data_IF_216246392073
#
_entry.id   IF_216246392073
#
_cell.length_a   1.000
_cell.length_b   1.000
_cell.length_c   1.000
_cell.angle_alpha   90.00
_cell.angle_beta   90.00
_cell.angle_gamma   90.00
#
_symmetry.space_group_name_H-M   'P 1'
#
loop_
_entity.id
_entity.type
_entity.pdbx_description
1 polymer ?
#
# COMPACT_ATOMS: atom_id res chain seq x y z
N UNK A 1 15.18 -15.35 0.74
CA UNK A 1 15.52 -14.75 2.04
C UNK A 1 14.92 -16.24 2.80
N UNK A 2 13.24 -16.59 2.66
CA UNK A 2 12.98 -17.97 2.85
C UNK A 2 13.36 -19.04 2.33
N UNK A 3 13.42 -20.32 3.22
CA UNK A 3 13.31 -21.36 2.61
C UNK A 3 12.73 -22.71 2.83
N UNK A 4 13.10 -23.78 2.37
CA UNK A 4 12.12 -24.94 2.55
C UNK A 4 12.12 -25.31 4.26
N UNK A 5 10.73 -25.29 5.08
CA UNK A 5 11.32 -25.80 6.37
C UNK A 5 10.68 -23.88 7.01
N UNK A 6 10.94 -22.87 6.47
CA UNK A 6 10.68 -21.78 7.38
C UNK A 6 9.57 -21.12 7.62
N UNK A 7 8.92 -20.41 8.57
CA UNK A 7 7.93 -20.34 8.92
C UNK A 7 8.06 -18.82 8.60
N UNK A 8 7.39 -17.97 7.79
CA UNK A 8 6.88 -16.85 8.13
C UNK A 8 5.32 -16.15 8.76
N UNK A 9 5.34 -15.11 10.13
CA UNK A 9 4.42 -14.80 10.53
C UNK A 9 4.21 -13.50 10.38
N UNK A 10 2.93 -13.19 9.91
CA UNK A 10 2.32 -11.79 10.04
C UNK A 10 1.75 -11.37 10.52
N UNK A 11 1.65 -10.29 11.22
CA UNK A 11 1.47 -9.49 12.30
C UNK A 11 0.83 -8.83 12.49
N UNK A 12 0.06 -7.85 11.35
CA UNK A 12 -0.16 -6.85 11.28
C UNK A 12 -2.27 -7.05 10.49
N UNK A 13 -2.29 -8.39 10.62
CA UNK A 13 -3.38 -8.76 10.23
C UNK A 13 -3.37 -9.93 9.31
N UNK A 14 -4.11 -10.13 8.55
CA UNK A 14 -4.17 -10.76 6.81
C UNK A 14 -3.54 -9.94 6.05
N UNK A 15 -2.41 -10.22 5.04
CA UNK A 15 -1.81 -9.62 4.33
C UNK A 15 -2.54 -9.36 3.15
N UNK A 16 -2.52 -8.10 2.53
CA UNK A 16 -3.01 -7.48 1.26
C UNK A 16 -3.23 -8.57 0.53
N UNK A 17 -4.60 -8.47 -0.57
CA UNK A 17 -5.33 -9.74 -1.14
C UNK A 17 -4.15 -10.57 -2.17
N UNK A 18 -3.75 -9.27 -3.05
CA UNK A 18 -2.63 -9.91 -3.78
C UNK A 18 -1.21 -10.91 -3.72
N UNK A 19 -1.31 -10.74 -2.47
CA UNK A 19 -0.18 -11.82 -1.56
C UNK A 19 -0.69 -13.04 -1.27
N UNK A 20 -1.93 -13.12 -0.95
CA UNK A 20 -2.97 -14.02 -0.30
C UNK A 20 -1.92 -15.64 -1.92
N UNK A 21 -2.15 -15.61 -3.26
CA UNK A 21 -1.84 -16.21 -3.95
C UNK A 21 0.14 -16.30 -3.89
N UNK A 22 0.38 -15.61 -3.86
CA UNK A 22 1.87 -15.63 -3.68
C UNK A 22 2.34 -16.10 -1.98
N UNK A 23 1.44 -16.19 -1.41
CA UNK A 23 1.99 -16.90 -0.16
C UNK A 23 1.42 -18.65 -0.55
N UNK A 24 0.18 -18.73 -0.99
CA UNK A 24 -0.42 -20.02 -1.02
C UNK A 24 -1.86 -19.71 -0.22
N UNK A 25 -2.16 -18.71 0.28
CA UNK A 25 -3.60 -19.05 1.06
C UNK A 25 -4.84 -19.27 -0.40
N UNK A 26 -4.46 -18.62 -1.42
CA UNK A 26 -5.37 -19.17 -2.83
C UNK A 26 -4.53 -19.52 -3.77
N UNK A 27 -5.54 -20.66 -4.65
CA UNK A 27 -4.72 -20.89 -5.86
C UNK A 27 -3.99 -22.36 -5.04
N UNK A 28 -3.90 -23.25 -6.34
CA UNK A 28 -2.97 -24.31 -5.99
C UNK A 28 -1.95 -24.43 -6.91
N UNK A 29 -0.84 -25.05 -6.28
CA UNK A 29 0.51 -25.07 -7.79
C UNK A 29 0.80 -24.01 -8.50
N UNK A 30 0.73 -23.40 -8.03
CA UNK A 30 1.37 -21.71 -8.32
C UNK A 30 2.85 -21.34 -8.35
N UNK A 31 3.51 -21.92 -7.69
CA UNK A 31 4.71 -21.62 -7.16
C UNK A 31 5.03 -20.57 -5.84
N UNK A 32 3.81 -20.81 -5.04
CA UNK A 32 3.35 -19.96 -4.01
C UNK A 32 4.83 -20.66 -3.18
N UNK A 33 4.86 -19.80 -1.91
CA UNK A 33 5.81 -19.95 -0.54
C UNK A 33 5.41 -21.15 -0.19
N UNK A 34 4.04 -21.50 -0.08
CA UNK A 34 3.75 -23.19 0.48
C UNK A 34 4.06 -24.02 -0.45
N UNK A 35 3.55 -23.95 -1.89
CA UNK A 35 4.14 -24.90 -2.54
C UNK A 35 5.67 -25.31 -2.19
N UNK A 36 6.38 -24.20 -1.90
CA UNK A 36 8.13 -24.30 -1.64
C UNK A 36 8.28 -25.00 -0.25
N UNK A 37 7.23 -25.34 0.47
CA UNK A 37 7.57 -25.88 1.87
C UNK A 37 7.41 -24.98 3.02
N UNK A 38 7.10 -23.34 2.45
CA UNK A 38 7.38 -22.63 3.58
C UNK A 38 5.91 -22.24 4.25
N UNK A 39 5.96 -22.43 6.04
CA UNK A 39 4.86 -22.30 6.43
C UNK A 39 4.28 -21.08 6.65
N UNK A 40 2.92 -20.33 6.58
CA UNK A 40 2.60 -19.34 7.04
C UNK A 40 1.57 -19.56 8.19
N UNK A 41 1.78 -18.19 8.91
CA UNK A 41 1.07 -18.08 10.37
C UNK A 41 0.39 -16.64 10.09
N UNK A 42 -0.59 -16.15 10.63
CA UNK A 42 -1.21 -14.68 11.33
C UNK A 42 -1.77 -14.38 12.69
N UNK A 43 -1.10 -13.36 13.21
CA UNK A 43 -1.52 -12.74 14.00
C UNK A 43 -3.11 -12.16 13.85
N UNK A 44 -4.20 -12.37 14.02
CA UNK A 44 -5.07 -11.57 13.82
C UNK A 44 -4.81 -10.19 14.35
N UNK A 45 -5.61 -9.10 14.06
CA UNK A 45 -5.82 -7.60 15.16
C UNK A 45 -6.83 -7.57 16.10
N UNK A 46 -6.88 -6.93 16.82
CA UNK A 46 -7.78 -7.04 18.11
C UNK A 46 -8.32 -5.40 17.68
N UNK A 47 -9.44 -5.09 17.26
CA UNK A 47 -10.10 -4.38 17.46
C UNK A 47 -9.57 -3.28 16.61
N UNK A 48 -9.08 -3.41 15.23
CA UNK A 48 -8.44 -3.19 14.47
C UNK A 48 -6.82 -2.55 14.78
N UNK A 49 -6.22 -3.03 15.61
CA UNK A 49 -5.25 -2.91 17.05
C UNK A 49 -3.80 -4.06 16.84
N UNK A 50 -3.09 -3.79 16.34
CA UNK A 50 -1.96 -5.07 16.58
C UNK A 50 -1.87 -5.52 18.51
N UNK A 51 -2.34 -6.68 18.76
CA UNK A 51 -2.42 -7.50 19.46
C UNK A 51 -0.94 -8.12 20.02
N UNK A 52 -0.32 -7.05 20.76
CA UNK A 52 1.14 -7.26 21.21
C UNK A 52 1.29 -8.75 21.88
N UNK A 53 0.14 -9.02 22.85
CA UNK A 53 0.35 -9.93 23.42
C UNK A 53 0.52 -11.71 22.82
N UNK A 54 -0.91 -11.66 21.70
CA UNK A 54 -0.67 -12.74 20.80
C UNK A 54 0.51 -12.49 19.72
N UNK A 55 0.80 -11.39 19.59
CA UNK A 55 2.15 -11.45 18.48
C UNK A 55 3.51 -11.85 19.48
N UNK A 56 3.88 -11.71 21.13
CA UNK A 56 4.53 -12.08 21.81
C UNK A 56 4.46 -13.63 21.80
N UNK A 57 3.25 -14.41 22.44
CA UNK A 57 3.05 -15.70 22.00
C UNK A 57 3.39 -16.32 20.86
N UNK A 58 3.07 -15.54 19.86
CA UNK A 58 2.95 -16.40 18.63
C UNK A 58 4.51 -16.52 17.31
N UNK A 59 5.16 -15.95 18.45
CA UNK A 59 6.83 -15.62 17.97
C UNK A 59 7.76 -16.73 18.87
N UNK A 60 8.25 -17.25 18.42
CA UNK A 60 9.21 -18.55 19.11
C UNK A 60 10.24 -18.90 17.97
N UNK A 61 10.82 -20.02 18.44
CA UNK A 61 12.46 -20.46 17.64
C UNK A 61 11.86 -21.14 15.77
N UNK A 62 10.84 -21.13 16.01
CA UNK A 62 10.56 -21.19 14.67
C UNK A 62 9.83 -20.98 13.32
N UNK A 63 9.86 -19.62 14.15
CA UNK A 63 9.35 -18.29 13.44
C UNK A 63 10.78 -17.49 12.66
N UNK A 64 11.19 -17.81 11.45
CA UNK A 64 12.28 -17.62 10.88
C UNK A 64 11.97 -16.07 10.17
N UNK A 65 10.82 -15.47 9.67
CA UNK A 65 10.26 -14.51 9.56
C UNK A 65 9.13 -13.58 10.23
N UNK A 66 8.87 -12.61 10.88
CA UNK A 66 7.79 -11.83 11.47
C UNK A 66 7.83 -10.66 10.25
N UNK A 67 6.66 -10.63 9.63
CA UNK A 67 6.09 -9.86 8.61
C UNK A 67 5.27 -9.05 8.62
N UNK A 68 5.44 -7.18 8.44
CA UNK A 68 4.25 -6.51 8.87
C UNK A 68 3.80 -5.59 7.63
N UNK A 69 2.62 -5.32 7.25
CA UNK A 69 2.60 -4.60 6.46
C UNK A 69 1.90 -2.90 6.91
N UNK A 70 2.60 -2.32 6.80
CA UNK A 70 2.44 -1.11 7.27
C UNK A 70 1.11 -0.18 7.08
N UNK A 71 1.07 0.00 5.52
CA UNK A 71 0.00 0.56 4.98
C UNK A 71 -1.50 -0.69 5.39
N UNK A 72 -2.77 0.35 5.45
CA UNK A 72 -4.11 -0.70 5.32
C UNK A 72 -4.53 -1.54 4.44
N UNK A 73 -3.94 -1.46 3.18
CA UNK A 73 -4.80 -2.11 2.04
C UNK A 73 -6.12 -1.58 1.71
N UNK A 74 -7.35 -2.51 1.85
CA UNK A 74 -8.39 -2.34 1.83
C UNK A 74 -9.16 -2.36 2.93
N UNK A 75 -8.58 -2.57 4.22
CA UNK A 75 -9.11 -2.57 5.39
C UNK A 75 -9.37 -1.21 5.79
N UNK A 76 -10.09 -0.82 7.04
CA UNK A 76 -10.74 0.55 7.53
C UNK A 76 -9.41 0.81 8.69
N UNK A 77 -8.65 -0.25 9.27
CA UNK A 77 -7.73 -0.15 10.40
C UNK A 77 -6.89 0.93 9.90
N UNK A 78 -6.08 1.98 10.63
CA UNK A 78 -5.20 2.66 10.64
C UNK A 78 -4.00 2.22 10.20
N UNK A 79 -3.05 2.59 9.29
CA UNK A 79 -1.91 2.79 8.89
C UNK A 79 -0.70 2.66 10.11
N UNK A 80 -0.13 1.86 9.93
CA UNK A 80 0.80 1.49 11.46
C UNK A 80 2.24 2.41 11.23
N UNK A 81 2.06 2.88 12.95
CA UNK A 81 3.03 3.89 12.51
C UNK A 81 4.81 3.03 13.20
N UNK A 82 5.57 4.04 13.47
CA UNK A 82 6.91 3.35 13.41
C UNK A 82 7.50 3.38 14.85
N UNK A 83 6.30 3.51 15.85
CA UNK A 83 6.50 3.40 16.91
C UNK A 83 6.07 1.52 17.13
N UNK A 84 4.57 1.76 16.86
CA UNK A 84 3.99 0.44 16.70
C UNK A 84 5.60 -0.93 16.15
N UNK A 85 5.84 0.07 14.68
CA UNK A 85 6.56 -1.21 14.14
C UNK A 85 8.09 -1.70 15.06
N UNK A 86 8.47 -0.36 15.66
CA UNK A 86 8.72 -0.90 17.14
C UNK A 86 9.45 -1.85 17.71
N UNK A 87 7.99 -0.99 18.13
CA UNK A 87 7.11 -2.37 19.51
C UNK A 87 7.17 -3.72 19.00
N UNK A 88 7.05 -3.94 17.64
CA UNK A 88 7.08 -5.33 17.35
C UNK A 88 8.26 -5.99 16.77
N UNK A 89 9.30 -5.25 16.30
CA UNK A 89 10.45 -5.70 16.49
C UNK A 89 11.03 -6.06 17.67
N UNK A 90 11.22 -5.31 18.74
CA UNK A 90 11.60 -5.61 19.79
C UNK A 90 10.82 -6.63 20.38
N UNK A 91 9.63 -6.74 20.31
CA UNK A 91 8.89 -8.28 20.99
C UNK A 91 9.39 -9.44 20.23
N UNK A 92 9.59 -9.01 18.72
CA UNK A 92 10.40 -10.32 17.96
C UNK A 92 11.74 -10.95 18.08
N UNK A 93 12.26 -9.92 18.57
CA UNK A 93 14.15 -10.16 18.94
C UNK A 93 13.97 -10.49 20.35
N UNK A 94 13.45 -10.22 21.14
CA UNK A 94 13.16 -10.96 22.74
C UNK A 94 12.75 -12.19 22.52
N UNK A 95 12.13 -12.28 21.68
CA UNK A 95 11.54 -14.08 21.42
C UNK A 95 12.03 -14.91 20.65
N UNK A 96 12.88 -14.31 19.36
CA UNK A 96 13.64 -15.17 18.75
C UNK A 96 14.97 -13.84 18.18
N UNK A 97 15.76 -14.16 18.25
CA UNK A 97 16.71 -12.73 17.99
C UNK A 97 17.33 -13.35 16.78
N UNK A 98 16.98 -14.54 16.27
CA UNK A 98 17.10 -14.71 15.04
C UNK A 98 16.39 -14.75 13.94
N UNK A 99 15.19 -14.23 14.37
CA UNK A 99 14.57 -13.76 13.88
C UNK A 99 14.50 -12.52 12.82
N UNK A 100 14.07 -12.53 11.62
CA UNK A 100 14.19 -11.23 10.36
C UNK A 100 12.81 -10.64 10.47
N UNK A 101 13.24 -9.36 10.63
CA UNK A 101 11.56 -8.53 11.29
C UNK A 101 11.89 -8.01 9.77
N UNK A 102 10.56 -8.13 8.45
CA UNK A 102 10.60 -7.79 7.09
C UNK A 102 8.86 -6.48 7.18
N UNK A 103 9.01 -5.59 6.58
CA UNK A 103 8.27 -4.54 6.65
C UNK A 103 8.26 -4.28 5.22
N UNK A 104 6.46 -4.04 4.69
CA UNK A 104 6.03 -3.88 3.48
C UNK A 104 5.97 -2.26 3.92
N UNK A 105 7.06 -1.64 2.88
CA UNK A 105 6.27 -0.13 3.31
C UNK A 105 6.09 0.82 2.33
N UNK A 106 5.26 -0.02 1.29
CA UNK A 106 4.37 0.64 0.34
C UNK A 106 3.37 2.18 0.69
N UNK A 107 3.17 2.59 0.26
CA UNK A 107 2.57 4.16 0.90
C UNK A 107 3.40 4.93 2.11
N UNK A 108 4.01 4.54 2.29
CA UNK A 108 4.62 4.77 4.07
C UNK A 108 5.82 5.35 3.72
N UNK A 109 6.95 5.45 2.80
CA UNK A 109 7.87 5.89 2.45
C UNK A 109 7.74 7.06 2.76
N UNK A 110 8.96 8.22 2.58
CA UNK A 110 9.20 9.48 3.26
C UNK A 110 7.64 10.19 3.96
N UNK A 111 6.99 9.51 4.44
CA UNK A 111 5.93 10.50 5.24
C UNK A 111 6.07 10.52 6.39
N UNK A 112 7.49 9.69 6.77
CA UNK A 112 7.58 10.77 8.25
C UNK A 112 8.95 10.55 7.91
N UNK A 113 10.07 10.77 9.03
CA UNK A 113 11.41 11.41 9.05
C UNK A 113 12.73 10.26 9.20
N UNK A 114 11.81 8.80 10.00
CA UNK A 114 12.68 7.81 10.01
C UNK A 114 11.97 6.94 9.26
N UNK A 115 12.66 5.83 8.61
CA UNK A 115 12.40 4.64 7.59
C UNK A 115 12.28 3.20 9.19
N UNK A 116 11.87 2.03 8.68
CA UNK A 116 11.37 1.32 9.65
C UNK A 116 12.99 0.60 10.24
N UNK A 117 13.72 0.55 9.09
CA UNK A 117 14.72 -0.18 9.36
C UNK A 117 15.74 1.17 10.39
N UNK A 118 15.11 2.23 10.67
CA UNK A 118 16.01 3.24 11.96
C UNK A 118 15.21 2.70 12.92
N UNK A 119 13.81 1.96 13.34
CA UNK A 119 13.16 1.55 14.09
C UNK A 119 13.60 0.37 14.68
N UNK A 120 14.44 -0.82 13.96
CA UNK A 120 14.60 -2.43 14.53
C UNK A 120 14.34 -3.19 13.19
N UNK A 121 13.54 -2.98 12.25
CA UNK A 121 12.92 -3.68 11.39
C UNK A 121 14.58 -4.07 10.36
N UNK A 122 14.56 -5.34 10.13
CA UNK A 122 15.89 -5.87 9.58
C UNK A 122 16.00 -5.58 8.20
N UNK A 123 14.67 -5.53 7.31
CA UNK A 123 14.20 -5.53 6.05
C UNK A 123 13.08 -4.58 5.68
N UNK A 124 13.27 -3.99 4.44
CA UNK A 124 11.75 -3.44 4.17
C UNK A 124 11.83 -3.48 2.76
N UNK A 125 11.09 -3.35 2.05
CA UNK A 125 10.46 -3.40 0.70
C UNK A 125 9.48 -2.66 -0.16
N UNK A 126 9.17 -2.08 -1.18
CA UNK A 126 8.12 -1.50 -1.37
C UNK A 126 8.46 -1.50 -3.02
N UNK A 127 7.39 -0.62 -3.45
CA UNK A 127 7.04 -0.64 -4.88
C UNK A 127 8.09 0.76 -5.53
N UNK A 128 8.79 0.79 -6.69
CA UNK A 128 8.81 2.24 -7.30
C UNK A 128 7.97 2.97 -8.22
N UNK A 129 7.01 2.14 -8.33
CA UNK A 129 5.80 3.27 -9.09
C UNK A 129 5.07 4.07 -7.91
N UNK A 130 5.39 3.55 -6.54
CA UNK A 130 4.76 4.43 -5.80
C UNK A 130 5.56 5.46 -4.97
N UNK A 131 5.69 6.01 -3.90
CA UNK A 131 6.17 6.97 -2.95
C UNK A 131 7.63 6.61 -3.57
N UNK A 132 8.21 6.06 -3.46
CA UNK A 132 9.72 5.58 -3.30
C UNK A 132 10.21 5.85 -4.97
N UNK A 133 9.54 5.72 -5.92
CA UNK A 133 9.63 6.06 -7.53
C UNK A 133 9.74 7.86 -8.06
N UNK A 134 9.03 8.35 -7.16
CA UNK A 134 8.62 9.74 -7.12
C UNK A 134 7.45 10.13 -8.25
N UNK A 135 7.23 9.20 -9.02
CA UNK A 135 6.26 9.50 -9.97
C UNK A 135 7.10 8.95 -11.18
N UNK A 136 8.76 9.75 -11.20
CA UNK A 136 9.04 8.55 -12.37
C UNK A 136 9.58 7.74 -13.06
N UNK A 137 9.90 6.42 -12.29
CA UNK A 137 10.13 5.50 -11.75
C UNK A 137 9.14 4.83 -12.90
N UNK A 138 9.06 3.67 -13.92
CA UNK A 138 7.40 3.42 -14.35
C UNK A 138 7.49 1.86 -13.77
N UNK A 139 8.17 1.51 -13.24
CA UNK A 139 8.46 0.31 -13.06
C UNK A 139 9.16 -0.02 -11.73
N UNK A 140 9.24 -1.05 -11.19
CA UNK A 140 10.30 -1.64 -10.33
C UNK A 140 9.66 -1.60 -8.47
N UNK A 141 10.49 -2.58 -7.70
CA UNK A 141 10.77 -2.31 -6.54
C UNK A 141 12.26 -2.06 -5.65
N UNK A 142 11.79 -1.86 -4.67
CA UNK A 142 13.20 -1.90 -3.64
C UNK A 142 12.89 -2.69 -3.00
N UNK A 143 14.56 -3.44 -2.55
CA UNK A 143 14.69 -3.89 -1.00
C UNK A 143 15.67 -3.16 -0.36
N UNK A 144 16.15 -2.67 0.81
CA UNK A 144 16.49 -1.88 1.60
C UNK A 144 16.87 -2.48 3.15
N UNK A 145 17.95 -2.28 4.11
CA UNK A 145 18.03 -2.93 5.03
C UNK A 145 19.51 -3.32 5.34
N UNK A 146 19.57 -4.34 5.98
CA UNK A 146 20.73 -5.45 6.60
C UNK A 146 21.16 -6.08 5.13
N UNK A 147 22.62 -5.70 5.08
CA UNK A 147 23.63 -5.85 3.97
C UNK A 147 23.71 -7.64 3.41
N UNK A 148 23.52 -8.03 4.80
CA UNK A 148 23.32 -9.85 4.28
C UNK A 148 22.50 -10.23 3.82
N UNK A 149 21.12 -9.41 4.76
CA UNK A 149 19.49 -9.99 4.01
C UNK A 149 19.33 -9.55 2.09
N UNK A 150 19.78 -8.02 2.18
CA UNK A 150 19.80 -7.71 0.67
C UNK A 150 20.62 -7.79 -0.49
N UNK A 151 22.01 -8.57 0.00
CA UNK A 151 22.46 -9.69 -0.90
C UNK A 151 21.87 -10.72 -1.46
N UNK A 152 21.72 -11.68 0.18
CA UNK A 152 20.81 -12.59 -0.28
C UNK A 152 19.72 -12.75 -1.46
N UNK A 153 18.72 -11.54 -0.76
CA UNK A 153 17.96 -11.24 -2.34
C UNK A 153 18.08 -11.04 -3.71
N UNK A 154 19.40 -10.14 -3.95
CA UNK A 154 19.78 -10.15 -5.14
C UNK A 154 20.80 -11.31 -6.11
N UNK A 155 20.64 -12.54 -4.64
CA UNK A 155 21.31 -13.71 -5.70
C UNK A 155 19.99 -14.38 -6.30
N UNK A 156 18.19 -13.81 -6.16
CA UNK A 156 17.23 -14.55 -6.32
C UNK A 156 16.81 -13.77 -7.59
N UNK A 157 17.71 -12.34 -7.44
CA UNK A 157 16.22 -11.40 -8.69
C UNK A 157 16.22 -11.45 -9.47
N UNK A 158 17.70 -11.90 -10.19
CA UNK A 158 17.56 -12.33 -12.06
C UNK A 158 18.16 -13.68 -11.99
N UNK A 159 19.59 -13.80 -11.99
CA UNK A 159 19.72 -15.18 -12.44
C UNK A 159 20.25 -15.91 -10.61
N UNK A 160 19.66 -17.17 -10.96
CA UNK A 160 19.97 -17.38 -8.65
C UNK A 160 21.56 -17.99 -9.06
N UNK A 161 22.28 -17.24 -7.66
CA UNK A 161 23.62 -17.53 -7.74
C UNK A 161 24.22 -16.74 -8.59
N UNK A 162 24.31 -15.77 -9.44
CA UNK A 162 25.25 -14.95 -9.79
C UNK A 162 25.13 -13.09 -9.19
N UNK A 163 23.51 -13.22 -8.01
CA UNK A 163 23.32 -11.90 -7.63
C UNK A 163 23.38 -10.86 -8.67
N UNK A 164 23.92 -9.47 -8.37
CA UNK A 164 23.37 -8.18 -8.66
C UNK A 164 24.52 -8.30 -9.57
N UNK A 165 25.75 -8.85 -9.97
CA UNK A 165 26.51 -8.87 -11.46
C UNK A 165 26.10 -9.15 -12.73
N UNK A 166 24.26 -9.59 -12.56
CA UNK A 166 24.10 -9.73 -14.19
C UNK A 166 22.48 -8.92 -13.87
N UNK A 167 21.86 -9.14 -15.03
CA UNK A 167 20.53 -8.21 -15.26
C UNK A 167 20.69 -6.91 -15.40
N UNK A 168 19.65 -6.65 -16.77
CA UNK A 168 19.22 -5.41 -17.54
C UNK A 168 18.72 -4.47 -17.27
N UNK A 169 19.41 -3.28 -16.95
CA UNK A 169 18.35 -2.14 -16.58
C UNK A 169 17.50 -1.66 -16.97
N UNK A 170 17.21 -1.58 -18.50
CA UNK A 170 16.49 -1.20 -19.35
C UNK A 170 16.72 -0.01 -19.81
N UNK A 171 18.25 0.93 -19.33
CA UNK A 171 18.19 2.44 -19.54
C UNK A 171 17.71 3.24 -18.13
N UNK A 172 17.10 2.32 -17.52
CA UNK A 172 15.65 3.16 -16.35
C UNK A 172 16.82 4.05 -15.56
N UNK A 173 17.93 3.60 -15.37
CA UNK A 173 18.67 4.37 -13.93
C UNK A 173 18.23 5.65 -13.73
N UNK A 174 18.84 6.16 -14.58
CA UNK A 174 18.14 7.97 -14.83
C UNK A 174 16.66 8.47 -13.80
N UNK A 175 15.61 7.46 -14.19
CA UNK A 175 14.40 7.61 -13.87
C UNK A 175 14.17 7.13 -12.96
N UNK A 176 15.00 6.28 -12.28
CA UNK A 176 14.74 5.67 -10.88
C UNK A 176 15.60 6.34 -9.82
N UNK A 177 16.72 6.36 -10.12
CA UNK A 177 17.66 7.61 -9.31
C UNK A 177 16.87 9.05 -9.26
N UNK A 178 16.65 9.81 -10.41
CA UNK A 178 15.80 10.88 -10.28
C UNK A 178 14.73 10.57 -9.36
N UNK A 179 14.00 9.38 -9.25
CA UNK A 179 12.53 9.32 -8.82
C UNK A 179 12.49 9.34 -7.49
N UNK A 180 14.06 9.02 -6.99
CA UNK A 180 14.08 8.64 -5.35
C UNK A 180 14.71 10.05 -5.27
N UNK A 181 15.37 10.34 -5.54
CA UNK A 181 15.58 12.19 -5.48
C UNK A 181 14.67 13.02 -5.31
N UNK A 182 13.12 12.97 -6.27
CA UNK A 182 12.09 13.95 -6.07
C UNK A 182 10.55 13.30 -5.39
N UNK A 183 10.97 12.23 -4.65
CA UNK A 183 9.68 10.94 -3.71
C UNK A 183 9.89 11.65 -3.09
N UNK A 184 10.53 12.64 -1.87
CA UNK A 184 10.20 13.05 -0.79
C UNK A 184 9.13 14.43 -1.32
N UNK A 185 9.44 15.47 -2.11
CA UNK A 185 8.85 15.85 -2.91
C UNK A 185 7.49 15.75 -3.10
N UNK A 186 7.06 14.59 -3.94
CA UNK A 186 6.11 13.92 -4.66
C UNK A 186 4.93 13.90 -3.59
N UNK A 187 5.68 12.74 -2.42
CA UNK A 187 5.20 12.43 -1.47
C UNK A 187 4.40 13.76 -0.24
N UNK A 188 5.50 14.43 -0.14
CA UNK A 188 4.86 15.82 0.40
C UNK A 188 3.14 16.29 -0.49
N UNK A 189 3.32 16.09 -1.68
CA UNK A 189 2.21 16.70 -2.67
C UNK A 189 0.94 15.49 -2.50
N UNK A 190 1.10 14.20 -2.36
CA UNK A 190 0.18 13.31 -2.58
C UNK A 190 -0.70 13.44 -0.96
N UNK A 191 0.49 13.88 0.11
CA UNK A 191 0.14 14.08 1.73
C UNK A 191 -0.96 15.24 1.64
N UNK A 192 -0.29 16.43 1.05
CA UNK A 192 -1.53 17.37 0.67
C UNK A 192 -2.56 17.02 0.11
N UNK A 193 -2.97 15.96 -1.01
CA UNK A 193 -3.66 16.01 -1.69
C UNK A 193 -5.00 14.94 -0.80
N UNK A 194 -3.87 13.98 0.15
CA UNK A 194 -5.34 13.38 0.76
C UNK A 194 -5.53 13.93 1.88
N UNK A 195 -4.99 14.93 2.75
CA UNK A 195 -5.64 16.12 3.64
C UNK A 195 -6.55 16.78 3.37
N UNK A 196 -6.57 17.38 1.63
CA UNK A 196 -7.78 18.39 1.34
C UNK A 196 -8.78 17.39 0.78
N UNK A 197 -8.59 16.42 0.44
CA UNK A 197 -9.65 15.12 -0.24
C UNK A 197 -10.70 15.00 1.26
N UNK A 198 -9.73 14.88 2.67
CA UNK A 198 -10.58 14.26 3.61
C UNK A 198 -11.29 15.46 4.26
N UNK A 199 -10.47 16.87 4.24
CA UNK A 199 -11.45 17.87 4.67
C UNK A 199 -12.45 18.22 3.80
N UNK A 200 -12.62 17.99 2.47
CA UNK A 200 -13.67 18.54 1.81
C UNK A 200 -15.01 17.39 1.54
N UNK A 201 -14.74 16.14 1.65
CA UNK A 201 -15.63 15.18 1.82
C UNK A 201 -16.30 15.13 3.15
N UNK A 202 -15.31 15.66 4.30
CA UNK A 202 -15.75 15.72 5.47
C UNK A 202 -16.93 16.45 5.86
N UNK A 203 -16.23 17.53 4.98
CA UNK A 203 -17.51 19.08 4.77
C UNK A 203 -18.82 18.61 4.07
N UNK A 204 -19.08 17.67 3.33
CA UNK A 204 -20.18 16.89 2.53
C UNK A 204 -20.72 16.31 3.77
N UNK A 205 -20.06 15.87 5.05
CA UNK A 205 -20.57 14.92 5.68
C UNK A 205 -20.44 13.36 5.76
N UNK A 206 -19.47 12.88 4.62
CA UNK A 206 -18.69 11.80 4.69
C UNK A 206 -17.73 11.70 5.35
N UNK A 207 -17.86 10.15 6.14
CA UNK A 207 -16.99 9.40 6.82
C UNK A 207 -15.81 9.28 6.05
N UNK A 208 -14.75 9.44 6.72
CA UNK A 208 -13.06 9.64 6.14
C UNK A 208 -12.17 9.17 7.26
N UNK A 209 -11.02 8.37 6.77
CA UNK A 209 -9.92 8.24 7.41
C UNK A 209 -8.62 8.16 6.86
N UNK A 210 -7.87 8.25 7.43
CA UNK A 210 -7.62 9.48 8.72
C UNK A 210 -8.00 10.91 8.53
N UNK A 211 -8.85 11.63 9.14
CA UNK A 211 -9.55 13.15 9.35
C UNK A 211 -8.12 13.71 8.59
N UNK A 212 -8.99 15.11 8.51
CA UNK A 212 -7.67 15.85 7.87
C UNK A 212 -7.20 16.68 8.83
N UNK A 213 -7.10 16.43 10.40
CA UNK A 213 -5.93 16.69 11.10
C UNK A 213 -5.55 15.99 11.84
N UNK A 214 -5.31 14.39 11.66
CA UNK A 214 -5.26 13.37 12.26
C UNK A 214 -3.88 12.98 11.77
N UNK A 215 -2.91 12.77 12.21
CA UNK A 215 -1.42 12.27 11.80
C UNK A 215 -1.63 11.08 10.79
N UNK A 216 -0.64 11.32 9.74
CA UNK A 216 -0.55 10.62 8.60
C UNK A 216 0.28 9.21 8.88
N UNK A 217 0.49 7.60 8.57
CA UNK A 217 1.07 7.07 8.39
C UNK A 217 1.52 6.63 7.22
N UNK A 218 0.69 7.09 6.10
CA UNK A 218 0.84 6.57 4.57
C UNK A 218 0.01 7.59 3.99
N UNK A 219 0.15 7.69 2.79
CA UNK A 219 -0.60 8.59 1.68
C UNK A 219 -2.21 8.26 1.35
N UNK A 220 -2.56 7.12 2.00
CA UNK A 220 -3.91 6.48 1.67
C UNK A 220 -4.68 7.31 2.41
N UNK A 221 -6.17 7.98 1.75
CA UNK A 221 -7.42 8.38 2.25
C UNK A 221 -8.48 7.40 2.24
N UNK A 222 -8.76 7.22 2.89
CA UNK A 222 -10.13 6.54 2.71
C UNK A 222 -11.49 7.30 2.99
N UNK A 223 -12.65 6.85 1.97
CA UNK A 223 -14.14 7.89 2.11
C UNK A 223 -14.76 6.63 2.17
N UNK A 224 -16.05 7.02 3.02
CA UNK A 224 -17.32 6.14 2.84
C UNK A 224 -18.18 6.86 2.27
N UNK A 225 -18.65 6.40 0.94
CA UNK A 225 -19.68 6.92 0.17
C UNK A 225 -20.58 6.26 0.15
N UNK A 226 -21.02 5.00 1.19
CA UNK A 226 -22.70 4.14 1.48
C UNK A 226 -23.10 3.44 0.69
N UNK A 227 -22.71 3.44 -1.12
CA UNK A 227 -23.69 2.51 -1.71
C UNK A 227 -22.53 2.47 -3.06
N UNK A 228 -22.94 1.81 -4.34
CA UNK A 228 -22.23 1.25 -4.59
C UNK A 228 -22.54 2.40 -5.96
N UNK A 229 -23.19 2.73 -6.28
CA UNK A 229 -23.59 4.39 -7.27
C UNK A 229 -22.73 4.96 -7.40
N UNK A 230 -22.71 5.66 -5.56
CA UNK A 230 -21.71 6.93 -5.20
C UNK A 230 -19.75 6.48 -5.53
N UNK A 231 -19.76 5.12 -5.28
CA UNK A 231 -18.63 4.33 -5.52
C UNK A 231 -18.23 4.81 -6.95
N UNK A 232 -19.08 4.38 -8.11
CA UNK A 232 -19.10 4.46 -9.36
C UNK A 232 -18.90 6.30 -9.63
N UNK A 233 -19.98 6.37 -9.26
CA UNK A 233 -19.78 8.67 -9.71
C UNK A 233 -18.81 9.33 -9.56
N UNK A 234 -18.17 8.71 -8.28
CA UNK A 234 -16.71 8.94 -7.34
C UNK A 234 -15.49 9.19 -8.32
N UNK A 235 -15.54 7.57 -8.40
CA UNK A 235 -14.41 7.24 -9.61
C UNK A 235 -13.91 7.58 -10.62
N UNK A 236 -15.31 7.34 -11.58
CA UNK A 236 -15.40 8.55 -13.01
C UNK A 236 -14.88 10.08 -12.85
N UNK A 237 -15.77 10.35 -11.48
CA UNK A 237 -15.50 12.10 -11.79
C UNK A 237 -13.78 12.35 -11.29
N UNK A 238 -13.22 11.45 -10.43
CA UNK A 238 -11.80 11.48 -10.30
C UNK A 238 -10.86 11.16 -11.82
N UNK A 239 -11.24 10.30 -12.64
CA UNK A 239 -10.67 9.86 -13.49
C UNK A 239 -11.03 10.83 -14.77
N UNK A 240 -12.30 11.99 -14.35
CA UNK A 240 -12.10 12.96 -15.54
C UNK A 240 -11.17 13.88 -15.27
N UNK A 241 -10.88 14.27 -14.24
CA UNK A 241 -9.57 14.99 -14.10
C UNK A 241 -8.33 14.70 -14.08
N UNK A 242 -8.08 13.46 -14.62
CA UNK A 242 -7.03 13.20 -14.79
C UNK A 242 -6.00 13.26 -16.02
N UNK A 243 -4.74 13.43 -15.77
CA UNK A 243 -3.88 13.80 -16.96
C UNK A 243 -4.15 13.04 -18.06
N UNK A 244 -4.40 12.16 -18.21
CA UNK A 244 -4.57 10.58 -19.38
C UNK A 244 -5.90 9.92 -19.10
N UNK A 245 -6.23 9.64 -20.29
CA UNK A 245 -7.92 8.79 -20.04
C UNK A 245 -8.72 9.66 -19.52
N UNK A 246 -8.48 11.00 -19.77
CA UNK A 246 -9.63 11.28 -18.51
C UNK A 246 -11.27 11.39 -19.11
N UNK A 247 -11.15 10.56 -20.65
CA UNK A 247 -12.07 10.42 -21.21
C UNK A 247 -12.89 9.07 -20.74
N UNK A 248 -12.14 8.09 -20.44
CA UNK A 248 -12.85 6.88 -19.95
C UNK A 248 -13.41 6.74 -18.50
N UNK A 249 -14.72 6.33 -19.03
CA UNK A 249 -15.43 6.00 -17.89
C UNK A 249 -15.64 4.61 -16.95
N UNK A 250 -14.72 4.77 -15.70
CA UNK A 250 -14.15 3.53 -14.93
C UNK A 250 -15.73 2.87 -14.62
N UNK A 251 -15.85 1.33 -14.98
CA UNK A 251 -16.81 0.29 -14.70
C UNK A 251 -16.26 -0.30 -13.33
N UNK A 252 -17.03 -0.73 -12.53
CA UNK A 252 -16.89 -2.16 -12.30
C UNK A 252 -16.69 -3.54 -12.82
N UNK A 253 -15.41 -3.95 -12.67
CA UNK A 253 -15.04 -5.44 -13.16
C UNK A 253 -14.21 -6.04 -12.41
N UNK A 254 -14.12 -7.89 -12.77
CA UNK A 254 -13.82 -8.62 -12.10
C UNK A 254 -12.22 -8.55 -12.29
N UNK A 255 -11.20 -7.95 -11.09
CA UNK A 255 -9.54 -7.82 -11.46
C UNK A 255 -9.05 -8.88 -10.46
N UNK A 256 -8.20 -9.60 -10.93
CA UNK A 256 -7.59 -10.56 -10.61
C UNK A 256 -7.12 -10.19 -9.43
N UNK A 257 -7.16 -10.89 -8.51
CA UNK A 257 -6.64 -11.11 -6.93
C UNK A 257 -7.50 -10.37 -5.94
N UNK A 258 -8.53 -10.06 -6.28
CA UNK A 258 -10.06 -9.94 -5.85
C UNK A 258 -11.16 -10.23 -6.17
N UNK A 259 -11.98 -10.51 -4.40
CA UNK A 259 -12.66 -11.27 -4.36
C UNK A 259 -14.45 -10.83 -4.25
N UNK A 260 -14.03 -9.30 -4.88
CA UNK A 260 -15.06 -8.53 -5.53
C UNK A 260 -15.15 -7.95 -6.33
N UNK A 261 -15.83 -7.15 -7.71
CA UNK A 261 -15.67 -6.53 -8.17
C UNK A 261 -14.87 -4.87 -7.79
N UNK A 262 -14.32 -4.16 -8.64
CA UNK A 262 -13.62 -2.97 -8.25
C UNK A 262 -13.79 -2.21 -9.01
N UNK A 263 -13.93 -0.97 -9.04
CA UNK A 263 -13.88 0.81 -9.57
C UNK A 263 -13.07 0.77 -9.69
N UNK A 264 -11.80 1.20 -10.70
CA UNK A 264 -10.45 2.07 -10.43
C UNK A 264 -10.25 3.28 -11.06
N UNK A 265 -10.29 4.47 -10.58
CA UNK A 265 -9.91 5.76 -11.35
C UNK A 265 -8.38 5.86 -11.46
N UNK A 266 -7.74 5.37 -12.73
CA UNK A 266 -5.87 5.68 -12.33
C UNK A 266 -5.29 6.55 -13.73
N UNK A 267 -5.74 7.55 -14.01
CA UNK A 267 -5.58 8.17 -15.29
C UNK A 267 -4.21 8.79 -14.73
N UNK A 268 -3.42 7.73 -15.04
CA UNK A 268 -2.22 7.89 -14.72
C UNK A 268 -0.74 7.13 -16.01
N UNK A 269 0.32 8.13 -16.20
CA UNK A 269 1.62 7.85 -17.02
C UNK A 269 2.21 6.62 -16.73
N UNK A 270 1.67 5.85 -15.47
CA UNK A 270 1.86 4.20 -15.06
C UNK A 270 0.79 3.87 -14.57
N UNK A 271 0.11 2.45 -15.38
CA UNK A 271 -0.47 2.17 -15.41
C UNK A 271 -1.02 1.38 -14.03
N UNK A 272 -2.28 1.44 -13.28
CA UNK A 272 -2.42 0.61 -11.94
C UNK A 272 -2.19 2.00 -10.67
N UNK A 273 -2.30 1.37 -9.27
CA UNK A 273 -1.87 2.03 -8.13
C UNK A 273 -0.41 2.22 -7.68
N UNK A 274 -0.28 4.18 -8.33
CA UNK A 274 0.73 3.90 -8.34
C UNK A 274 1.27 5.63 -7.22
N UNK A 275 2.26 6.07 -6.99
CA UNK A 275 1.94 7.79 -6.66
C UNK A 275 1.26 8.90 -7.27
N UNK A 276 0.69 8.42 -8.71
CA UNK A 276 -0.21 9.41 -9.26
C UNK A 276 -1.18 9.04 -8.53
N UNK A 277 -2.42 10.47 -8.75
CA UNK A 277 -3.71 9.91 -7.97
C UNK A 277 -4.68 8.64 -8.46
N UNK A 278 -4.96 8.19 -7.75
CA UNK A 278 -5.84 6.75 -8.00
C UNK A 278 -6.57 6.93 -6.73
N UNK A 279 -7.76 5.73 -7.34
CA UNK A 279 -9.10 5.48 -6.26
C UNK A 279 -9.66 4.37 -6.95
N UNK A 280 -9.23 3.53 -5.84
CA UNK A 280 -9.62 2.21 -5.84
C UNK A 280 -10.81 1.95 -5.02
N UNK A 281 -12.23 1.53 -5.22
CA UNK A 281 -13.32 0.96 -5.22
C UNK A 281 -13.95 -0.27 -5.01
N UNK A 282 -13.64 -1.21 -4.21
CA UNK A 282 -14.38 -2.65 -3.97
C UNK A 282 -15.87 -2.28 -3.78
N UNK A 283 -16.42 -2.98 -4.74
CA UNK A 283 -18.23 -2.86 -4.96
C UNK A 283 -18.46 -4.10 -3.66
N UNK A 284 -17.83 -3.52 -2.55
CA UNK A 284 -18.61 -3.99 -1.39
C UNK A 284 -19.17 -3.51 -0.13
N UNK A 285 -20.20 -4.18 0.95
CA UNK A 285 -19.60 -3.13 1.68
C UNK A 285 -18.81 -3.18 3.11
N UNK A 286 -18.66 -1.87 3.52
CA UNK A 286 -19.52 -0.84 3.89
C UNK A 286 -19.32 0.28 2.43
N UNK A 287 -18.40 -0.69 1.16
CA UNK A 287 -18.38 1.48 0.28
C UNK A 287 -17.63 2.17 0.32
N UNK A 288 -16.04 1.37 0.55
CA UNK A 288 -14.95 2.41 1.16
C UNK A 288 -14.76 2.57 -0.80
N UNK A 289 -14.21 3.92 -0.45
CA UNK A 289 -13.16 4.29 -1.82
C UNK A 289 -11.58 4.49 -0.90
N UNK A 290 -10.46 3.59 -1.68
CA UNK A 290 -9.14 3.88 -1.16
C UNK A 290 -8.32 4.95 -2.38
N UNK A 291 -8.55 6.06 -1.34
CA UNK A 291 -7.52 7.33 -3.01
C UNK A 291 -6.12 7.59 -2.15
N UNK A 292 -5.38 7.70 -3.49
CA UNK A 292 -4.00 7.46 -2.75
C UNK A 292 -2.99 8.24 -3.79
N UNK A 293 -2.05 8.99 -3.65
CA UNK A 293 -1.16 9.82 -4.72
C UNK A 293 -1.72 11.27 -5.17
N UNK A 294 -0.83 11.75 -5.92
CA UNK A 294 -1.24 13.27 -6.95
C UNK A 294 0.34 13.33 -6.56
N UNK A 295 0.66 13.97 -7.55
CA UNK A 295 2.42 14.41 -7.98
C UNK A 295 2.23 15.58 -7.72
N UNK A 296 0.98 16.05 -7.96
CA UNK A 296 1.14 17.84 -7.83
C UNK A 296 -0.46 18.20 -7.06
N UNK A 297 -0.59 18.77 -5.88
CA UNK A 297 -2.15 18.88 -5.13
C UNK A 297 -2.84 19.66 -5.88
N UNK A 298 -2.53 20.74 -6.99
CA UNK A 298 -3.29 21.13 -7.50
C UNK A 298 -4.42 20.45 -8.69
N UNK A 299 -3.89 19.79 -9.35
CA UNK A 299 -4.06 19.03 -10.05
C UNK A 299 -5.44 17.78 -9.38
N UNK A 300 -4.83 17.51 -8.43
CA UNK A 300 -5.38 16.67 -7.35
C UNK A 300 -6.44 17.29 -6.70
N UNK A 301 -6.72 18.43 -6.51
CA UNK A 301 -7.79 19.26 -6.05
C UNK A 301 -8.78 19.46 -7.43
N UNK A 302 -8.06 19.51 -8.59
CA UNK A 302 -9.11 19.19 -9.37
C UNK A 302 -9.93 17.88 -9.27
N UNK A 303 -9.47 16.86 -9.47
CA UNK A 303 -9.69 15.32 -9.21
C UNK A 303 -10.60 15.52 -8.22
N UNK A 304 -10.66 15.47 -7.47
CA UNK A 304 -11.33 15.52 -6.17
C UNK A 304 -12.76 16.39 -5.96
N UNK A 305 -12.64 17.95 -6.84
CA UNK A 305 -13.63 19.04 -7.03
C UNK A 305 -14.58 17.77 -8.23
N UNK A 306 -14.26 17.62 -8.97
CA UNK A 306 -14.89 17.37 -10.39
C UNK A 306 -15.32 15.51 -9.33
N UNK A 307 -14.85 14.70 -8.58
CA UNK A 307 -15.38 14.05 -8.31
C UNK A 307 -16.86 14.26 -7.16
N UNK A 308 -16.75 15.46 -7.05
CA UNK A 308 -17.79 15.69 -5.95
C UNK A 308 -19.30 16.32 -6.94
N UNK A 309 -18.85 16.95 -7.89
CA UNK A 309 -19.31 17.15 -9.02
C UNK A 309 -20.13 16.36 -9.53
N UNK A 310 -19.35 15.02 -10.22
CA UNK A 310 -20.14 13.84 -11.02
C UNK A 310 -21.09 13.36 -10.14
N UNK A 311 -20.54 13.42 -8.34
CA UNK A 311 -21.52 13.06 -7.49
C UNK A 311 -23.32 13.70 -7.56
N UNK A 312 -23.19 15.04 -7.34
CA UNK A 312 -24.15 16.30 -7.30
C UNK A 312 -24.37 15.90 -8.44
N UNK A 313 -24.50 16.10 -9.42
CA UNK A 313 -24.85 16.16 -11.03
C UNK A 313 -26.00 14.85 -11.14
N UNK A 314 -25.47 13.79 -10.44
CA UNK A 314 -26.44 12.71 -10.35
C UNK A 314 -27.38 12.18 -9.12
N UNK A 315 -26.99 13.30 -8.10
CA UNK A 315 -27.93 13.57 -6.87
C UNK A 315 -27.40 12.52 -5.40
N UNK A 316 -26.30 12.25 -5.95
CA UNK A 316 -25.45 11.28 -5.03
C UNK A 316 -24.69 11.93 -3.82
N UNK A 317 -24.58 13.18 -4.14
CA UNK A 317 -23.75 14.10 -3.03
C UNK A 317 -24.39 14.47 -2.04
N UNK A 318 -23.69 13.62 -0.59
CA UNK A 318 -24.82 13.83 0.76
C UNK A 318 -25.18 15.12 1.07
N UNK A 319 -24.29 16.41 1.41
CA UNK A 319 -24.67 17.50 1.21
C UNK A 319 -24.31 18.25 0.22
N UNK A 320 -25.16 19.13 -0.19
CA UNK A 320 -24.82 20.14 -1.58
C UNK A 320 -24.85 21.06 -0.40
N UNK A 321 -23.29 21.93 -1.30
CA UNK A 321 -22.53 23.01 -0.68
C UNK A 321 -22.45 23.68 -1.14
N UNK A 322 -22.02 23.30 -2.41
CA UNK A 322 -22.17 24.44 -3.64
C UNK A 322 -22.33 25.34 -3.88
#
# INVERSE_FOLDING_TARGET
>A
MLRPGDKMLCVSGMPYDTLHSVIGLTGENMGSLKDYGIAFDCVPLKEEHLDYEAIAKAVDDTVTMVYIQRSRGYELRASLSLEETQKVAEIAKEKNPNCIVMVDNCYCEFVNKQEPTQVGADLIAGSLIKNAGGGMARTGGYIAGRHDLVEKCAFRLTTPGLGREVGATLGMNRELYMGLFYAPHTVGEALKSAVYIAALYQSFGYDVTPKWDEPRQDIVQCLGLENPDSLVAFCQGVQSGSPIDSYVLPEPWDMPGYDSQVVMAAGAFTLGSSIELSADAPIRPPYYAWIQGGLQFHSAKICAELAAHQMQSKGLLKHDKF
#
